data_IF_313534240856
#
_entry.id   IF_313534240856
#
_cell.length_a   1.000
_cell.length_b   1.000
_cell.length_c   1.000
_cell.angle_alpha   90.00
_cell.angle_beta   90.00
_cell.angle_gamma   90.00
#
_symmetry.space_group_name_H-M   'P 1'
#
loop_
_entity.id
_entity.type
_entity.pdbx_description
1 polymer ?
#
# COMPACT_ATOMS: atom_id res chain seq x y z
N UNK A 1 19.36 1.44 -12.49
CA UNK A 1 17.77 2.19 -12.52
C UNK A 1 17.71 2.96 -10.92
N UNK A 2 17.27 4.42 -10.90
CA UNK A 2 17.25 4.74 -9.63
C UNK A 2 16.17 4.82 -9.33
N UNK A 3 15.29 4.37 -7.95
CA UNK A 3 14.00 4.71 -7.93
C UNK A 3 13.86 6.27 -7.51
N UNK A 4 12.74 6.96 -8.12
CA UNK A 4 12.66 8.41 -7.41
C UNK A 4 11.93 8.46 -6.06
N UNK A 5 11.45 7.29 -5.66
CA UNK A 5 10.59 7.33 -4.24
C UNK A 5 11.31 5.85 -3.81
N UNK A 6 11.34 5.63 -2.78
CA UNK A 6 12.40 4.07 -2.78
C UNK A 6 11.53 3.53 -0.96
N UNK A 7 11.07 2.67 -0.38
CA UNK A 7 10.87 2.55 0.95
C UNK A 7 10.93 0.68 0.67
N UNK A 8 11.70 0.41 1.74
CA UNK A 8 11.61 -0.98 2.42
C UNK A 8 11.21 -1.47 4.06
N UNK A 9 10.96 -0.12 4.50
CA UNK A 9 10.61 -0.06 5.60
C UNK A 9 11.70 -0.51 7.06
N UNK A 10 12.59 -0.90 6.11
CA UNK A 10 14.19 -1.12 7.11
C UNK A 10 14.89 0.31 7.74
N UNK A 11 13.98 1.42 7.00
CA UNK A 11 14.90 2.80 7.48
C UNK A 11 13.45 3.88 7.68
N UNK A 12 13.70 5.00 7.86
CA UNK A 12 12.16 5.98 7.85
C UNK A 12 12.16 6.05 6.81
N UNK A 13 10.66 6.10 6.06
CA UNK A 13 10.05 5.92 5.01
C UNK A 13 9.05 7.60 4.60
N UNK A 14 10.40 8.69 4.50
CA UNK A 14 9.87 10.22 4.81
C UNK A 14 8.96 10.76 3.49
N UNK A 15 8.66 9.68 2.54
CA UNK A 15 7.97 10.01 1.38
C UNK A 15 6.49 9.96 1.23
N UNK A 16 6.26 8.93 2.24
CA UNK A 16 5.03 8.55 2.46
C UNK A 16 4.34 9.19 3.74
N UNK A 17 3.19 9.40 3.72
CA UNK A 17 2.05 10.05 4.60
C UNK A 17 1.26 8.25 5.03
N UNK A 18 1.14 7.89 6.17
CA UNK A 18 0.56 6.40 6.51
C UNK A 18 -0.27 6.76 7.56
N UNK A 19 -1.17 6.20 7.09
CA UNK A 19 -2.34 6.46 8.50
C UNK A 19 -2.68 5.78 9.55
N UNK A 20 -3.10 5.74 10.58
CA UNK A 20 -3.05 5.52 11.62
C UNK A 20 -3.76 3.92 12.23
N UNK A 21 -4.48 3.57 10.88
CA UNK A 21 -5.06 2.40 10.67
C UNK A 21 -4.15 1.10 10.29
N UNK A 22 -2.52 1.78 9.94
CA UNK A 22 -1.23 1.35 10.09
C UNK A 22 -0.34 1.04 10.85
N UNK A 23 -0.14 -0.18 11.08
CA UNK A 23 1.25 -0.56 12.09
C UNK A 23 2.43 -1.00 10.99
N UNK A 24 3.57 -0.68 12.01
CA UNK A 24 4.66 -1.09 11.06
C UNK A 24 5.37 -2.59 12.04
N UNK A 25 5.44 -3.23 11.59
CA UNK A 25 6.67 -4.60 12.84
C UNK A 25 7.90 -4.09 13.07
N UNK A 26 8.11 -4.77 14.38
CA UNK A 26 9.42 -4.04 14.90
C UNK A 26 10.54 -5.07 14.72
N UNK A 27 10.39 -6.11 13.54
CA UNK A 27 11.32 -7.36 13.49
C UNK A 27 12.07 -8.11 14.48
N UNK A 28 11.21 -7.37 15.95
CA UNK A 28 11.42 -8.88 16.72
C UNK A 28 10.73 -9.60 17.42
N UNK A 29 9.47 -9.13 17.34
CA UNK A 29 7.86 -9.90 17.80
C UNK A 29 7.28 -10.40 16.50
N UNK A 30 7.03 -12.12 16.39
CA UNK A 30 6.15 -12.67 15.72
C UNK A 30 5.17 -12.05 15.13
N UNK A 31 4.65 -11.82 13.90
CA UNK A 31 3.64 -11.52 13.01
C UNK A 31 2.78 -12.29 12.77
N UNK A 32 1.96 -12.17 11.79
CA UNK A 32 1.22 -13.08 11.14
C UNK A 32 1.72 -13.26 10.06
N UNK A 33 2.98 -13.24 9.40
CA UNK A 33 3.78 -13.06 8.36
C UNK A 33 5.10 -12.81 9.30
N UNK A 34 5.69 -14.45 9.41
CA UNK A 34 6.96 -14.76 9.80
C UNK A 34 7.98 -13.76 9.17
N UNK A 35 8.15 -13.19 7.87
CA UNK A 35 9.14 -12.94 6.89
C UNK A 35 8.52 -11.29 6.40
N UNK A 36 9.99 -10.48 6.30
CA UNK A 36 9.51 -9.19 5.24
C UNK A 36 9.64 -9.91 3.61
N UNK A 37 9.68 -8.85 2.99
CA UNK A 37 9.71 -9.31 1.15
C UNK A 37 11.44 -8.61 1.13
N UNK A 38 12.21 -7.60 2.17
CA UNK A 38 13.50 -7.35 1.57
C UNK A 38 14.42 -8.14 1.98
N UNK A 39 14.35 -8.78 3.34
CA UNK A 39 15.56 -9.14 4.21
C UNK A 39 15.18 -10.83 3.87
N UNK A 40 13.91 -11.32 3.32
CA UNK A 40 13.18 -12.54 4.06
C UNK A 40 12.95 -13.36 5.34
N UNK A 41 13.64 -12.64 6.27
CA UNK A 41 13.52 -13.30 7.45
C UNK A 41 12.68 -12.31 8.33
N UNK A 42 12.21 -12.83 9.97
CA UNK A 42 11.39 -12.26 10.87
C UNK A 42 12.31 -10.84 11.38
N UNK A 43 13.46 -10.60 10.99
CA UNK A 43 13.72 -9.08 11.31
C UNK A 43 13.71 -8.11 10.67
N UNK A 44 12.98 -8.32 9.66
CA UNK A 44 13.11 -7.41 8.27
C UNK A 44 11.75 -6.77 8.53
N UNK A 45 11.06 -5.73 8.68
CA UNK A 45 10.00 -4.25 8.22
C UNK A 45 9.15 -4.52 7.39
N UNK A 46 7.85 -4.72 7.61
CA UNK A 46 6.86 -3.90 6.31
C UNK A 46 5.53 -3.66 7.45
N UNK A 47 4.74 -2.95 6.79
CA UNK A 47 3.30 -2.10 6.92
C UNK A 47 2.68 -3.11 7.10
N UNK A 48 1.51 -2.99 8.72
CA UNK A 48 0.40 -3.92 8.33
C UNK A 48 -0.71 -3.28 8.70
N UNK A 49 -1.73 -4.18 8.16
CA UNK A 49 -3.07 -3.61 8.34
C UNK A 49 -3.85 -3.45 9.83
N UNK A 50 -3.64 -2.95 10.94
CA UNK A 50 -4.36 -2.84 12.07
C UNK A 50 -5.20 -1.62 12.95
N UNK A 51 -6.44 -2.39 12.17
CA UNK A 51 -7.47 -0.72 12.53
C UNK A 51 -7.97 -1.16 13.78
N UNK A 52 -8.30 -0.07 14.55
CA UNK A 52 -9.54 -0.36 15.61
C UNK A 52 -10.72 -0.42 15.18
N UNK A 53 -11.27 -1.89 15.38
CA UNK A 53 -12.76 -2.14 14.77
C UNK A 53 -13.68 -1.84 16.16
N UNK A 54 -14.67 -1.19 15.57
CA UNK A 54 -15.64 -0.61 16.41
C UNK A 54 -17.07 -2.20 16.29
N UNK A 55 -17.76 -1.94 16.91
CA UNK A 55 -19.52 -3.11 16.89
C UNK A 55 -19.73 -2.98 15.62
N UNK A 56 -20.42 -3.61 14.93
CA UNK A 56 -21.02 -3.01 13.67
C UNK A 56 -22.36 -2.36 13.64
N UNK A 57 -22.86 -1.43 12.96
CA UNK A 57 -22.36 -1.23 11.77
C UNK A 57 -20.92 -0.41 11.66
N UNK A 58 -20.19 -0.73 10.73
CA UNK A 58 -18.85 0.14 10.78
C UNK A 58 -18.50 0.08 9.31
N UNK A 59 -17.83 0.86 8.85
CA UNK A 59 -16.94 1.68 7.56
C UNK A 59 -15.22 1.69 8.27
N UNK A 60 -14.63 1.58 7.37
CA UNK A 60 -13.10 1.33 7.93
C UNK A 60 -12.26 1.88 6.41
N UNK A 61 -11.49 2.80 6.60
CA UNK A 61 -10.65 3.30 5.55
C UNK A 61 -9.15 3.69 6.23
N UNK A 62 -8.14 2.92 5.18
CA UNK A 62 -6.93 2.85 5.54
C UNK A 62 -6.31 3.07 4.63
N UNK A 63 -5.65 4.50 4.20
CA UNK A 63 -4.81 4.96 3.61
C UNK A 63 -3.04 4.88 3.42
N UNK A 64 -2.68 4.68 2.40
CA UNK A 64 -0.77 5.13 2.14
C UNK A 64 -1.11 6.23 1.14
N UNK A 65 -0.22 7.02 1.35
CA UNK A 65 0.06 8.01 -0.30
C UNK A 65 1.27 9.03 0.13
N UNK A 66 1.53 9.40 -1.17
CA UNK A 66 3.02 10.03 -1.15
C UNK A 66 2.71 11.42 -0.81
N UNK A 67 3.49 11.72 0.42
CA UNK A 67 3.78 13.37 0.94
C UNK A 67 3.58 14.24 -0.22
N UNK A 68 4.27 14.60 -1.16
CA UNK A 68 4.12 15.64 -1.95
C UNK A 68 3.77 14.87 -3.44
N UNK A 69 3.51 15.63 -4.34
CA UNK A 69 3.16 15.22 -5.84
C UNK A 69 3.91 15.55 -6.41
N UNK A 70 4.53 14.00 -7.24
CA UNK A 70 5.49 13.52 -8.58
C UNK A 70 4.89 14.20 -9.40
N UNK A 71 6.45 15.10 -10.29
CA UNK A 71 6.39 15.44 -11.93
C UNK A 71 7.42 14.44 -11.80
N UNK A 72 6.43 13.29 -12.91
CA UNK A 72 7.34 12.43 -13.43
C UNK A 72 7.43 13.06 -15.55
N UNK A 73 8.85 12.52 -15.69
CA UNK A 73 9.24 13.19 -16.48
C UNK A 73 8.37 12.09 -18.02
N UNK A 74 8.42 12.98 -19.21
CA UNK A 74 8.00 12.57 -20.54
C UNK A 74 8.85 12.03 -21.00
N UNK A 75 9.84 11.86 -20.94
CA UNK A 75 11.11 11.07 -21.84
C UNK A 75 11.32 9.82 -20.79
N UNK A 76 11.05 9.66 -20.13
CA UNK A 76 11.10 8.13 -19.67
C UNK A 76 10.05 7.34 -18.65
N UNK A 77 9.33 6.56 -19.25
CA UNK A 77 8.70 5.79 -18.51
C UNK A 77 8.68 5.29 -17.31
N UNK A 78 8.17 5.69 -15.94
CA UNK A 78 7.90 5.05 -14.84
C UNK A 78 7.54 4.36 -14.37
N UNK A 79 7.86 3.35 -13.49
CA UNK A 79 6.92 1.95 -13.13
C UNK A 79 6.91 2.85 -11.46
N UNK A 80 5.32 2.49 -11.00
CA UNK A 80 5.17 1.83 -9.26
C UNK A 80 5.72 0.46 -9.56
N UNK A 81 5.75 0.25 -8.43
CA UNK A 81 6.62 -1.38 -8.19
C UNK A 81 5.92 -1.35 -6.38
N UNK A 82 5.19 -2.39 -5.67
CA UNK A 82 4.65 -2.66 -4.87
C UNK A 82 4.83 -4.25 -4.34
N UNK A 83 5.40 -4.52 -3.33
CA UNK A 83 5.11 -6.24 -2.46
C UNK A 83 4.14 -6.18 -1.62
N UNK A 84 2.92 -6.96 -1.86
CA UNK A 84 1.97 -7.16 -0.55
C UNK A 84 1.75 -8.96 -0.35
N UNK A 85 1.13 -9.01 0.63
CA UNK A 85 0.73 -9.93 1.23
C UNK A 85 -1.04 -9.94 1.85
N UNK A 86 -1.74 -10.83 1.71
CA UNK A 86 -3.19 -11.00 1.86
C UNK A 86 -3.01 -12.62 2.74
N UNK A 87 -3.58 -12.69 4.39
CA UNK A 87 -3.83 -13.84 4.43
C UNK A 87 -4.73 -14.13 4.06
N UNK A 88 -5.48 -15.52 4.16
CA UNK A 88 -6.86 -15.64 3.67
C UNK A 88 -8.06 -15.39 3.75
N UNK A 89 -8.46 -14.19 4.33
CA UNK A 89 -9.19 -12.96 4.61
C UNK A 89 -8.75 -11.89 3.57
N UNK A 90 -9.23 -12.61 2.01
CA UNK A 90 -8.64 -10.76 1.07
C UNK A 90 -9.64 -9.85 2.02
N UNK A 91 -8.82 -8.93 2.37
CA UNK A 91 -9.39 -7.38 2.24
C UNK A 91 -8.98 -6.51 1.01
N UNK A 92 -10.20 -6.26 0.15
CA UNK A 92 -9.89 -5.77 -1.10
C UNK A 92 -9.45 -4.27 -0.71
N UNK A 93 -8.13 -4.11 -1.44
CA UNK A 93 -7.54 -2.78 -1.58
C UNK A 93 -7.44 -2.08 -3.03
N UNK A 94 -7.53 -0.69 -3.09
CA UNK A 94 -7.18 -0.03 -4.57
C UNK A 94 -5.63 0.33 -4.55
N UNK A 95 -5.23 0.68 -5.47
CA UNK A 95 -4.23 1.22 -5.78
C UNK A 95 -4.88 3.13 -6.94
N UNK A 96 -4.98 3.84 -6.35
CA UNK A 96 -5.35 4.94 -7.30
C UNK A 96 -4.45 6.46 -7.47
N UNK A 97 -4.59 7.40 -8.80
CA UNK A 97 -3.87 8.01 -8.91
C UNK A 97 -4.78 9.31 -9.04
N UNK A 98 -3.89 10.46 -8.20
CA UNK A 98 -4.55 11.31 -8.22
C UNK A 98 -3.65 12.34 -9.31
N UNK A 99 -4.47 12.89 -10.61
CA UNK A 99 -3.56 13.56 -11.22
C UNK A 99 -4.05 15.45 -11.01
N UNK A 100 -2.70 15.94 -11.83
CA UNK A 100 -2.66 16.99 -11.56
C UNK A 100 -2.40 17.84 -10.69
N UNK A 101 -2.80 19.42 -9.88
CA UNK A 101 -2.86 19.88 -8.82
C UNK A 101 -4.05 20.06 -7.79
N UNK A 102 -5.01 19.50 -8.26
CA UNK A 102 -6.73 19.23 -7.48
C UNK A 102 -6.78 17.34 -7.10
N UNK A 103 -7.18 17.41 -6.21
CA UNK A 103 -7.42 16.06 -5.17
C UNK A 103 -8.87 15.14 -5.89
N UNK A 104 -9.64 16.18 -6.74
CA UNK A 104 -11.12 15.94 -7.17
C UNK A 104 -10.45 14.97 -8.28
N UNK A 105 -9.80 14.80 -9.04
CA UNK A 105 -9.38 13.80 -10.72
C UNK A 105 -8.77 12.36 -9.87
N UNK A 106 -9.71 11.76 -9.32
CA UNK A 106 -9.08 10.33 -9.11
C UNK A 106 -9.10 9.60 -10.09
N UNK A 107 -8.39 8.60 -10.77
CA UNK A 107 -8.33 7.35 -11.25
C UNK A 107 -7.87 6.01 -10.56
N UNK A 108 -8.50 5.11 -10.37
CA UNK A 108 -8.24 3.81 -9.79
C UNK A 108 -7.31 3.21 -10.87
N UNK A 109 -6.21 3.09 -10.66
CA UNK A 109 -5.18 1.86 -11.33
C UNK A 109 -5.25 0.55 -11.28
N UNK A 110 -5.20 0.14 -10.55
CA UNK A 110 -5.44 -1.03 -9.89
C UNK A 110 -6.38 -1.10 -8.69
N UNK A 111 -7.57 -2.78 -8.65
CA UNK A 111 -7.88 -2.80 -7.85
C UNK A 111 -7.55 -4.43 -7.41
N UNK A 112 -7.09 -4.89 -6.00
CA UNK A 112 -7.33 -6.30 -5.90
C UNK A 112 -8.45 -6.57 -5.04
N UNK A 113 -8.49 -7.79 -5.40
CA UNK A 113 -10.48 -8.62 -4.74
C UNK A 113 -10.21 -9.75 -4.39
N UNK A 114 -10.71 -10.60 -3.74
CA UNK A 114 -11.01 -12.24 -3.75
C UNK A 114 -10.09 -12.89 -3.25
N UNK A 115 -9.87 -14.16 -3.32
CA UNK A 115 -8.84 -14.47 -2.71
C UNK A 115 -7.71 -15.12 -3.39
N UNK A 116 -7.04 -14.37 -3.23
CA UNK A 116 -5.56 -13.66 -3.57
C UNK A 116 -4.29 -14.76 -3.49
N UNK A 117 -3.29 -14.50 -4.20
CA UNK A 117 -2.27 -15.92 -4.78
C UNK A 117 -1.43 -15.79 -3.44
N UNK A 118 -1.61 -14.17 -2.91
CA UNK A 118 -0.32 -13.66 -1.66
C UNK A 118 -1.03 -14.80 -0.45
N UNK A 119 -1.72 -15.99 -0.18
CA UNK A 119 -1.85 -16.50 0.81
C UNK A 119 -0.61 -17.09 1.70
N UNK A 120 0.51 -17.52 0.47
CA UNK A 120 1.59 -18.27 0.55
C UNK A 120 2.77 -17.49 0.71
N UNK A 121 2.96 -16.25 0.01
CA UNK A 121 4.22 -15.61 -0.51
C UNK A 121 3.83 -14.86 -0.61
N UNK A 122 4.86 -13.42 -0.78
CA UNK A 122 5.04 -12.31 -1.26
C UNK A 122 4.23 -11.58 -2.67
N UNK A 123 3.57 -11.05 -3.07
CA UNK A 123 3.00 -10.71 -4.50
C UNK A 123 3.30 -9.50 -5.14
N UNK A 124 4.03 -9.28 -6.28
CA UNK A 124 4.67 -8.17 -6.74
C UNK A 124 3.43 -7.54 -7.58
N UNK A 125 2.96 -6.43 -7.68
CA UNK A 125 2.12 -5.44 -8.26
C UNK A 125 3.32 -4.52 -9.03
N UNK A 126 2.87 -4.26 -10.09
CA UNK A 126 3.88 -3.37 -10.95
C UNK A 126 2.54 -2.49 -12.47
N UNK A 127 3.19 -1.28 -12.37
CA UNK A 127 2.38 -0.63 -12.99
C UNK A 127 3.21 0.65 -13.55
N UNK A 128 3.35 1.01 -15.51
CA UNK A 128 3.14 2.15 -15.86
C UNK A 128 2.59 3.70 -15.69
N UNK A 129 2.99 4.29 -15.22
CA UNK A 129 2.68 5.77 -14.02
C UNK A 129 2.39 6.48 -15.39
N UNK A 130 1.77 7.51 -15.36
CA UNK A 130 1.57 8.32 -16.94
C UNK A 130 2.29 9.24 -16.58
N UNK A 131 3.18 10.35 -17.70
CA UNK A 131 3.90 11.34 -17.76
C UNK A 131 3.43 12.29 -17.64
N UNK A 132 2.52 12.74 -16.37
CA UNK A 132 2.25 13.62 -15.65
C UNK A 132 2.38 13.97 -14.33
N UNK A 133 1.94 15.11 -13.83
CA UNK A 133 2.15 15.54 -11.80
C UNK A 133 0.88 14.73 -11.44
N UNK A 134 1.16 14.04 -10.53
CA UNK A 134 0.44 12.32 -9.62
C UNK A 134 0.76 12.76 -8.55
N UNK A 135 -0.42 11.92 -7.48
CA UNK A 135 0.04 11.75 -6.48
C UNK A 135 -0.68 10.50 -6.15
N UNK A 136 -0.07 9.53 -5.74
CA UNK A 136 -0.24 7.98 -5.77
C UNK A 136 -0.92 8.13 -3.95
N UNK A 137 -1.83 6.99 -4.55
CA UNK A 137 -2.93 6.40 -3.00
C UNK A 137 -2.84 4.64 -2.88
N UNK A 138 -2.98 4.46 -2.28
CA UNK A 138 -3.26 2.81 -1.84
C UNK A 138 -3.89 2.64 -0.71
N UNK A 139 -5.22 2.58 -1.09
CA UNK A 139 -6.71 2.48 -0.20
C UNK A 139 -7.52 1.42 -0.04
N UNK A 140 -7.52 0.71 1.25
CA UNK A 140 -8.02 -0.12 1.68
C UNK A 140 -9.66 0.31 2.50
N UNK A 141 -10.37 -0.55 1.85
CA UNK A 141 -11.74 0.18 2.50
C UNK A 141 -12.49 -1.54 2.71
N UNK A 142 -13.36 -1.47 3.89
CA UNK A 142 -14.01 -2.60 4.62
C UNK A 142 -15.17 -1.98 5.59
N UNK A 143 -15.92 -2.86 5.32
CA UNK A 143 -17.16 -2.74 5.89
C UNK A 143 -17.66 -4.02 7.08
N UNK A 144 -18.73 -3.72 7.79
CA UNK A 144 -19.71 -4.94 7.95
C UNK A 144 -21.08 -4.06 8.75
N UNK A 145 -22.12 -5.31 8.43
CA UNK A 145 -23.10 -4.68 8.89
C UNK A 145 -23.95 -5.86 9.58
N UNK A 146 -24.58 -5.17 10.86
CA UNK A 146 -25.38 -6.78 11.60
C UNK A 146 -25.66 -7.60 10.53
N UNK A 147 -25.55 -8.27 11.37
CA UNK A 147 -26.38 -9.85 10.99
C UNK A 147 -27.80 -9.55 11.40
#
# INVERSE_FOLDING_TARGET
QTAILQCDFETICNDFDVDSNWGLTDGLHPHSINHDHTLNNSSGHYLFYNPIIPPPPYTLNAEIKTKQWLQLSIDRAVCFRMWYYTPRLSLPFTIQLVQGDDEQLTRIIASIHGKDPSINDWTLINFTLPAEKIKLFIRLNTSAVPL
#
